data_IF_576098031648
#
_entry.id   IF_576098031648
#
_cell.length_a   1.000
_cell.length_b   1.000
_cell.length_c   1.000
_cell.angle_alpha   90.00
_cell.angle_beta   90.00
_cell.angle_gamma   90.00
#
_symmetry.space_group_name_H-M   'P 1'
#
loop_
_entity.id
_entity.type
_entity.pdbx_description
1 polymer ?
#
# COMPACT_ATOMS: atom_id res chain seq x y z
N UNK A 1 -13.82 -16.47 16.63
CA UNK A 1 -12.65 -16.65 16.22
C UNK A 1 -11.73 -15.35 16.19
N UNK A 2 -10.27 -15.80 16.51
CA UNK A 2 -9.30 -14.32 16.33
C UNK A 2 -9.33 -14.15 15.42
N UNK A 3 -9.29 -13.00 14.72
CA UNK A 3 -8.86 -12.53 13.15
C UNK A 3 -7.13 -11.40 13.99
N UNK A 4 -6.43 -11.72 12.58
CA UNK A 4 -5.40 -10.83 12.69
C UNK A 4 -5.91 -9.30 12.69
N UNK A 5 -6.90 -8.62 12.29
CA UNK A 5 -7.40 -6.77 12.58
C UNK A 5 -6.38 -6.34 12.04
N UNK A 6 -5.94 -6.77 10.85
CA UNK A 6 -5.45 -6.25 9.61
C UNK A 6 -6.01 -4.83 9.61
N UNK A 7 -7.21 -4.84 9.08
CA UNK A 7 -8.45 -3.64 8.47
C UNK A 7 -8.56 -2.77 9.42
N UNK A 8 -8.79 -3.33 10.78
CA UNK A 8 -8.59 -1.82 11.91
C UNK A 8 -7.10 -1.16 12.32
N UNK A 9 -6.35 -2.00 12.35
CA UNK A 9 -4.71 -1.49 12.58
C UNK A 9 -4.28 -0.24 10.56
N UNK A 10 -5.06 -0.79 9.87
CA UNK A 10 -4.79 0.12 8.58
C UNK A 10 -5.42 1.26 8.83
N UNK A 11 -6.85 1.14 9.18
CA UNK A 11 -7.65 2.25 9.66
C UNK A 11 -7.20 3.14 10.51
N UNK A 12 -6.54 2.79 12.07
CA UNK A 12 -5.67 3.61 12.27
C UNK A 12 -4.71 4.68 11.53
N UNK A 13 -3.80 3.63 11.05
CA UNK A 13 -2.47 4.36 9.91
C UNK A 13 -3.19 5.33 8.67
N UNK A 14 -4.27 5.07 7.99
CA UNK A 14 -5.51 5.41 7.81
C UNK A 14 -5.45 6.85 8.21
N UNK A 15 -6.31 6.81 9.41
CA UNK A 15 -6.35 8.48 10.23
C UNK A 15 -5.73 8.80 10.09
N UNK A 16 -4.33 8.48 10.78
CA UNK A 16 -3.43 9.40 11.23
C UNK A 16 -2.80 10.02 9.93
N UNK A 17 -2.46 9.36 8.40
CA UNK A 17 -2.32 9.94 6.91
C UNK A 17 -3.14 10.93 6.99
N UNK A 18 -4.69 11.01 6.74
CA UNK A 18 -5.50 11.87 6.38
C UNK A 18 -5.46 12.90 7.43
N UNK A 19 -5.17 12.69 8.87
CA UNK A 19 -4.98 13.90 9.51
C UNK A 19 -3.56 14.81 9.09
N UNK A 20 -2.21 14.13 9.18
CA UNK A 20 -1.15 14.93 8.83
C UNK A 20 -0.95 15.16 7.96
N UNK A 21 -1.24 14.99 6.58
CA UNK A 21 -1.27 15.29 5.31
C UNK A 21 -2.70 16.05 4.70
N UNK A 22 -3.18 15.86 5.44
CA UNK A 22 -4.56 16.94 5.07
C UNK A 22 -5.23 16.06 4.22
N UNK A 23 -5.58 15.11 3.99
CA UNK A 23 -6.00 14.48 3.10
C UNK A 23 -7.74 14.47 2.73
N UNK A 24 -8.13 15.08 1.65
CA UNK A 24 -9.83 15.39 1.49
C UNK A 24 -10.54 13.92 0.82
N UNK A 25 -11.74 13.67 1.21
CA UNK A 25 -12.47 12.19 0.55
C UNK A 25 -12.54 12.36 -0.95
N UNK A 26 -12.14 11.43 -1.96
CA UNK A 26 -12.71 11.42 -3.33
C UNK A 26 -13.97 10.87 -2.95
N UNK A 27 -15.32 11.34 -3.86
CA UNK A 27 -16.48 10.63 -4.09
C UNK A 27 -16.18 9.57 -5.19
N UNK A 28 -16.49 7.96 -4.74
CA UNK A 28 -16.27 6.74 -5.11
C UNK A 28 -17.71 6.61 -6.13
N UNK A 29 -17.73 5.91 -7.61
CA UNK A 29 -19.03 5.35 -7.80
C UNK A 29 -20.17 4.58 -6.74
N UNK A 30 -21.35 5.06 -7.24
CA UNK A 30 -21.98 4.31 -5.76
C UNK A 30 -21.65 2.46 -6.40
N UNK A 31 -21.59 1.93 -5.28
CA UNK A 31 -21.42 0.07 -5.05
C UNK A 31 -19.95 0.11 -5.00
N UNK A 32 -18.42 1.03 -5.50
CA UNK A 32 -17.53 0.75 -4.98
C UNK A 32 -17.10 1.06 -3.89
N UNK A 33 -17.59 1.80 -3.39
CA UNK A 33 -17.25 1.74 -1.79
C UNK A 33 -17.11 0.84 -0.91
N UNK A 34 -18.58 0.15 -0.56
CA UNK A 34 -18.44 -1.22 -0.15
C UNK A 34 -19.46 -1.87 -1.19
N UNK A 35 -19.09 -3.22 -0.89
CA UNK A 35 -19.61 -4.36 -1.75
C UNK A 35 -19.77 -5.54 -0.62
N UNK A 36 -20.55 -6.52 -0.91
CA UNK A 36 -20.57 -7.67 -0.62
C UNK A 36 -20.59 -8.86 -1.41
N UNK A 37 -20.12 -10.07 -0.90
CA UNK A 37 -20.10 -10.93 -2.11
C UNK A 37 -19.49 -12.59 -1.27
N UNK A 38 -18.79 -13.80 -2.37
CA UNK A 38 -18.55 -14.58 -1.82
C UNK A 38 -17.31 -15.18 -2.31
N UNK A 39 -16.29 -15.82 -1.28
CA UNK A 39 -15.48 -16.56 -1.54
C UNK A 39 -15.02 -18.17 -1.03
N UNK A 40 -15.17 -19.09 -1.75
CA UNK A 40 -15.19 -20.31 -1.53
C UNK A 40 -16.47 -20.73 -0.54
N UNK A 41 -17.27 -20.21 -0.84
CA UNK A 41 -18.97 -19.92 -0.30
C UNK A 41 -18.87 -19.45 1.18
N UNK A 42 -17.54 -18.43 1.42
CA UNK A 42 -17.76 -17.96 2.69
C UNK A 42 -18.23 -16.44 2.72
N UNK A 43 -19.00 -15.21 2.90
CA UNK A 43 -19.51 -14.53 2.83
C UNK A 43 -18.18 -13.53 3.13
N UNK A 44 -18.18 -12.68 2.14
CA UNK A 44 -17.02 -11.62 1.91
C UNK A 44 -17.45 -9.91 1.84
N UNK A 45 -17.07 -8.92 2.69
CA UNK A 45 -17.51 -7.43 2.43
C UNK A 45 -16.32 -6.99 1.99
N UNK A 46 -16.53 -6.68 1.27
CA UNK A 46 -14.97 -5.18 -0.01
C UNK A 46 -15.22 -3.95 0.68
N UNK A 47 -14.69 -3.07 1.12
CA UNK A 47 -14.70 -1.63 1.57
C UNK A 47 -13.34 -1.21 0.45
N UNK A 48 -13.60 -0.01 0.02
CA UNK A 48 -12.93 1.17 -0.54
C UNK A 48 -12.95 2.65 -0.37
N UNK A 49 -11.86 3.19 -0.45
CA UNK A 49 -11.98 4.63 0.64
C UNK A 49 -10.82 5.36 -0.30
N UNK A 50 -11.01 6.29 -1.19
CA UNK A 50 -10.05 6.98 -1.49
C UNK A 50 -9.70 8.44 -1.08
N UNK A 51 -8.66 9.30 -1.34
CA UNK A 51 -8.48 10.64 -1.13
C UNK A 51 -7.42 11.06 -1.84
N UNK A 52 -7.77 12.81 -1.82
CA UNK A 52 -6.83 13.39 -2.46
C UNK A 52 -5.86 14.15 -1.70
N UNK A 53 -4.55 15.16 -1.69
CA UNK A 53 -4.27 16.74 -0.89
C UNK A 53 -3.66 16.90 -1.36
N UNK A 54 -2.43 17.82 -0.78
CA UNK A 54 -1.58 18.94 -1.31
C UNK A 54 -0.79 17.68 -1.98
N UNK A 55 -0.25 16.91 -0.52
CA UNK A 55 1.11 16.16 -1.00
C UNK A 55 0.88 14.65 -1.49
N UNK A 56 -0.53 14.24 -1.50
CA UNK A 56 -1.14 13.08 -2.27
C UNK A 56 -1.64 13.28 -3.86
N UNK A 57 -1.10 12.94 -4.39
CA UNK A 57 -2.16 12.73 -5.67
C UNK A 57 -3.53 11.90 -5.83
N UNK A 58 -3.17 10.74 -5.02
CA UNK A 58 -4.23 9.39 -4.63
C UNK A 58 -3.74 8.81 -3.66
N UNK A 59 -4.43 8.62 -2.52
CA UNK A 59 -4.52 7.70 -1.33
C UNK A 59 -5.26 7.12 -1.18
N UNK A 60 -5.50 5.82 -1.07
CA UNK A 60 -6.48 5.15 -1.01
C UNK A 60 -6.44 3.88 0.16
N UNK A 61 -7.33 3.15 0.60
CA UNK A 61 -7.44 1.73 1.35
C UNK A 61 -8.66 1.06 0.75
N UNK A 62 -8.31 -0.19 0.43
CA UNK A 62 -9.52 -1.34 0.05
C UNK A 62 -9.05 -2.23 0.99
N UNK A 63 -10.20 -2.61 1.62
CA UNK A 63 -10.34 -3.91 2.29
C UNK A 63 -11.46 -4.68 2.29
N UNK A 64 -10.65 -6.31 2.33
CA UNK A 64 -11.51 -7.52 1.83
C UNK A 64 -11.40 -8.14 3.12
N UNK A 65 -12.43 -8.79 3.82
CA UNK A 65 -13.05 -9.48 5.02
C UNK A 65 -14.15 -10.17 4.78
N UNK A 66 -14.04 -10.81 5.80
CA UNK A 66 -14.95 -12.28 6.08
C UNK A 66 -14.52 -14.17 5.80
N UNK A 67 -15.03 -14.17 6.71
CA UNK A 67 -14.55 -15.98 6.68
C UNK A 67 -12.73 -15.76 7.02
N UNK A 68 -12.37 -16.56 6.17
CA UNK A 68 -10.56 -17.05 6.12
C UNK A 68 -10.30 -16.06 5.56
N UNK A 69 -10.73 -14.78 5.20
CA UNK A 69 -9.66 -14.15 4.72
C UNK A 69 -9.75 -12.54 5.33
N UNK A 70 -8.50 -11.77 5.15
CA UNK A 70 -8.30 -10.65 5.57
C UNK A 70 -7.03 -9.99 4.87
N UNK A 71 -7.50 -9.21 3.80
CA UNK A 71 -6.77 -8.42 3.04
C UNK A 71 -6.84 -7.12 3.11
N UNK A 72 -6.07 -5.97 2.79
CA UNK A 72 -6.02 -4.54 3.33
C UNK A 72 -4.61 -4.36 2.81
N UNK A 73 -5.10 -3.37 1.48
CA UNK A 73 -4.18 -3.03 0.41
C UNK A 73 -4.12 -1.46 0.55
N UNK A 74 -3.22 -0.62 1.30
CA UNK A 74 -3.13 1.30 0.98
C UNK A 74 -1.85 1.58 0.17
N UNK A 75 -2.11 2.45 -0.45
CA UNK A 75 -1.52 3.29 -1.22
C UNK A 75 -1.86 4.65 -1.36
N UNK A 76 -0.16 5.22 -1.24
CA UNK A 76 -0.23 6.98 -1.19
C UNK A 76 0.52 6.61 -2.52
N UNK A 77 0.05 7.55 -3.44
CA UNK A 77 0.64 8.33 -5.03
C UNK A 77 0.79 9.88 -4.82
N UNK A 78 2.12 9.83 -4.25
CA UNK A 78 2.59 11.55 -4.36
C UNK A 78 2.19 12.41 -5.24
N UNK A 79 1.84 13.35 -4.90
CA UNK A 79 1.82 14.36 -6.13
C UNK A 79 3.34 14.35 -6.80
N UNK A 80 3.00 14.92 -8.10
CA UNK A 80 4.27 15.00 -9.08
C UNK A 80 5.20 16.06 -8.45
N UNK A 81 5.04 16.74 -8.07
CA UNK A 81 5.77 17.96 -7.35
C UNK A 81 6.69 18.04 -6.48
N UNK A 82 6.58 17.17 -5.88
CA UNK A 82 7.10 16.42 -4.44
C UNK A 82 8.55 15.53 -4.62
N UNK A 83 8.96 14.93 -5.27
CA UNK A 83 9.86 13.69 -5.15
C UNK A 83 9.44 12.96 -4.39
N UNK A 84 8.48 12.61 -3.70
CA UNK A 84 8.32 11.74 -2.53
C UNK A 84 8.11 10.44 -2.87
N UNK A 85 8.55 9.33 -2.94
CA UNK A 85 8.26 8.32 -2.83
C UNK A 85 6.83 7.59 -3.12
N UNK A 86 6.25 6.70 -3.99
CA UNK A 86 5.01 5.50 -3.17
C UNK A 86 5.07 4.97 -1.94
N UNK A 87 3.92 5.04 -0.80
CA UNK A 87 3.64 4.60 -0.42
C UNK A 87 3.19 3.03 -0.45
N UNK A 88 3.41 1.95 -0.35
CA UNK A 88 2.58 0.93 -0.49
C UNK A 88 2.53 -0.25 0.69
N UNK A 89 1.20 -0.49 1.13
CA UNK A 89 1.03 -1.19 2.26
C UNK A 89 -0.04 -2.52 2.17
N UNK A 90 0.76 -3.68 2.19
CA UNK A 90 -0.32 -4.83 1.88
C UNK A 90 -0.73 -5.59 2.65
N UNK A 91 -1.65 -5.92 3.64
CA UNK A 91 -1.79 -7.32 4.99
C UNK A 91 -2.64 -8.27 4.70
N UNK A 92 -2.20 -9.54 4.16
CA UNK A 92 -2.81 -10.58 3.92
C UNK A 92 -3.12 -11.64 4.55
N UNK A 93 -4.03 -12.06 5.53
CA UNK A 93 -4.16 -13.97 6.08
C UNK A 93 -5.14 -14.57 5.02
N UNK A 94 -5.01 -15.83 5.01
CA UNK A 94 -5.38 -16.85 4.68
C UNK A 94 -5.38 -18.07 5.48
N UNK A 95 -7.06 -18.07 6.17
CA UNK A 95 -6.57 -19.41 7.43
C UNK A 95 -6.96 -19.16 8.17
N UNK A 96 -6.55 -17.91 9.12
CA UNK A 96 -6.75 -17.23 10.38
C UNK A 96 -4.91 -17.58 11.05
N UNK A 97 -4.31 -18.52 10.97
CA UNK A 97 -3.18 -18.35 11.23
C UNK A 97 -1.99 -18.23 10.64
N UNK A 98 -1.93 -17.73 9.10
CA UNK A 98 -0.60 -16.84 8.39
C UNK A 98 -1.06 -15.50 8.65
N UNK A 99 -0.18 -14.61 8.27
CA UNK A 99 -0.55 -13.41 7.67
C UNK A 99 0.94 -13.14 7.00
N UNK A 100 0.75 -12.23 6.03
CA UNK A 100 1.68 -11.97 5.28
C UNK A 100 1.58 -9.97 5.31
N UNK A 101 2.68 -9.95 5.12
CA UNK A 101 2.82 -8.07 4.94
C UNK A 101 4.08 -7.89 3.81
N UNK A 102 3.28 -6.76 2.98
CA UNK A 102 3.97 -6.12 1.84
C UNK A 102 4.34 -4.71 2.45
N UNK A 103 5.34 -4.23 2.77
CA UNK A 103 5.49 -2.58 2.65
C UNK A 103 6.63 -2.32 1.77
N UNK A 104 6.33 -1.00 1.54
CA UNK A 104 7.65 -0.59 0.80
C UNK A 104 7.39 0.97 0.56
N UNK A 105 8.48 1.56 0.08
CA UNK A 105 8.55 3.03 -0.01
C UNK A 105 9.41 3.15 -1.63
N UNK A 106 8.55 3.07 -2.61
CA UNK A 106 8.72 2.62 -4.52
C UNK A 106 8.84 3.89 -4.47
N UNK A 107 10.28 4.02 -5.20
CA UNK A 107 11.27 5.05 -5.62
C UNK A 107 10.54 5.39 -6.95
N UNK A 108 11.08 6.63 -7.06
CA UNK A 108 10.26 7.44 -8.41
C UNK A 108 11.36 8.09 -8.92
N UNK A 109 12.81 7.76 -8.61
CA UNK A 109 13.77 8.50 -9.52
C UNK A 109 14.73 7.62 -10.45
N UNK A 110 14.65 8.26 -11.25
CA UNK A 110 15.46 7.42 -12.44
C UNK A 110 16.76 6.38 -12.15
N UNK A 111 18.08 7.27 -11.40
CA UNK A 111 19.43 6.68 -11.28
C UNK A 111 19.36 5.94 -10.32
N UNK A 112 19.76 4.66 -10.38
CA UNK A 112 19.77 3.33 -9.08
C UNK A 112 20.54 4.14 -7.75
N UNK A 113 21.72 4.85 -8.19
CA UNK A 113 22.58 5.65 -7.31
C UNK A 113 21.86 7.15 -6.90
N UNK A 114 21.54 7.46 -7.69
CA UNK A 114 20.33 9.15 -7.12
C UNK A 114 19.44 8.23 -5.84
N UNK A 115 18.73 7.31 -6.45
CA UNK A 115 17.77 6.65 -5.61
C UNK A 115 18.42 5.96 -4.38
N UNK A 116 19.38 5.26 -4.70
CA UNK A 116 20.25 4.56 -3.14
C UNK A 116 21.04 5.80 -2.83
N UNK A 117 21.16 7.14 -3.25
CA UNK A 117 21.21 8.17 -2.18
C UNK A 117 20.14 8.60 -1.44
N UNK A 118 18.94 8.75 -1.98
CA UNK A 118 17.84 9.28 -1.69
C UNK A 118 17.36 9.04 -0.56
N UNK A 119 17.66 7.00 -0.98
CA UNK A 119 16.94 6.24 0.41
C UNK A 119 17.88 5.60 1.25
N UNK A 120 19.43 6.10 1.37
CA UNK A 120 20.22 6.13 2.49
C UNK A 120 19.96 7.23 3.12
N UNK A 121 19.94 8.99 2.12
CA UNK A 121 19.91 10.02 2.97
C UNK A 121 18.69 9.95 4.14
N UNK A 122 17.63 9.25 3.66
CA UNK A 122 16.58 8.79 4.27
C UNK A 122 16.60 7.80 5.60
N UNK A 123 17.28 7.30 5.43
CA UNK A 123 17.62 5.54 6.12
C UNK A 123 18.39 6.40 7.19
N UNK A 124 19.21 7.60 7.01
CA UNK A 124 20.60 8.53 7.58
C UNK A 124 19.38 9.79 8.40
N UNK A 125 18.49 10.46 7.73
CA UNK A 125 18.09 11.15 8.73
C UNK A 125 16.90 10.77 9.85
N UNK A 126 16.43 9.42 9.44
CA UNK A 126 15.68 9.04 9.81
C UNK A 126 15.91 7.47 10.64
N UNK A 127 16.83 7.39 11.33
CA UNK A 127 17.44 5.71 11.46
C UNK A 127 16.61 5.06 12.12
N UNK A 128 15.89 5.26 13.31
CA UNK A 128 14.70 4.89 13.84
C UNK A 128 13.61 4.64 13.21
N UNK A 129 13.22 4.98 12.16
CA UNK A 129 12.00 4.73 11.34
C UNK A 129 12.20 3.15 10.81
N UNK A 130 13.27 2.56 10.34
CA UNK A 130 13.90 1.76 9.40
C UNK A 130 14.85 0.79 9.96
N UNK A 131 14.75 1.06 11.35
CA UNK A 131 15.81 0.15 12.09
C UNK A 131 15.07 -1.48 12.23
N UNK A 132 15.98 -2.12 12.07
CA UNK A 132 15.94 -3.82 12.91
C UNK A 132 14.67 -4.05 13.83
N UNK A 133 14.84 -3.30 14.75
CA UNK A 133 13.93 -3.85 15.61
C UNK A 133 12.28 -3.64 15.46
N UNK A 134 11.95 -2.81 14.58
CA UNK A 134 10.45 -2.48 13.86
C UNK A 134 10.46 -4.11 13.33
N UNK A 135 11.43 -4.43 12.72
CA UNK A 135 11.31 -5.79 11.92
C UNK A 135 11.86 -7.21 12.93
N UNK A 136 12.54 -7.07 14.10
CA UNK A 136 12.28 -7.89 14.99
C UNK A 136 11.10 -8.75 15.34
N UNK A 137 11.05 -10.52 14.94
CA UNK A 137 10.31 -11.15 15.11
C UNK A 137 9.24 -11.68 13.70
N UNK A 138 9.36 -11.04 12.67
CA UNK A 138 8.58 -10.84 11.09
C UNK A 138 10.01 -12.32 10.66
N UNK A 139 9.16 -12.89 10.20
CA UNK A 139 9.67 -13.93 9.03
C UNK A 139 9.93 -13.66 7.56
N UNK A 140 10.74 -13.68 7.21
CA UNK A 140 11.17 -13.27 5.80
C UNK A 140 10.18 -14.38 4.92
N UNK A 141 9.58 -13.78 4.09
CA UNK A 141 8.66 -14.59 2.71
C UNK A 141 9.76 -15.32 1.68
N UNK A 142 10.99 -15.34 1.72
CA UNK A 142 11.88 -14.70 0.45
C UNK A 142 11.86 -14.05 -0.38
N UNK A 143 12.13 -14.29 -1.33
CA UNK A 143 12.66 -12.89 -2.56
C UNK A 143 11.09 -12.94 -3.31
N UNK A 144 10.79 -11.25 -3.71
CA UNK A 144 9.74 -10.73 -4.27
C UNK A 144 9.76 -11.29 -5.53
N UNK A 145 8.75 -11.60 -6.31
CA UNK A 145 8.37 -11.85 -7.50
C UNK A 145 8.96 -10.74 -8.76
N UNK A 146 9.86 -10.80 -9.29
CA UNK A 146 10.58 -9.87 -10.55
C UNK A 146 10.11 -9.06 -10.87
N UNK A 147 8.57 -8.84 -11.14
CA UNK A 147 8.19 -7.94 -11.48
C UNK A 147 7.75 -6.62 -10.00
N UNK A 148 7.61 -6.99 -8.72
CA UNK A 148 7.57 -6.49 -7.78
C UNK A 148 9.23 -5.88 -7.36
N UNK A 149 9.91 -6.54 -7.55
CA UNK A 149 11.51 -6.38 -7.59
C UNK A 149 12.13 -5.47 -8.49
N UNK A 150 11.15 -5.14 -9.93
CA UNK A 150 11.88 -4.17 -10.66
C UNK A 150 11.53 -2.64 -9.47
N UNK A 151 10.57 -2.50 -8.48
CA UNK A 151 9.81 -1.18 -8.00
C UNK A 151 10.33 -1.17 -6.61
N UNK A 152 10.67 -2.46 -6.55
CA UNK A 152 11.24 -2.37 -5.18
C UNK A 152 12.30 -1.38 -4.39
N UNK A 153 12.12 -0.78 -3.11
CA UNK A 153 13.12 -0.07 -2.73
C UNK A 153 13.96 -1.01 -2.42
N UNK A 154 15.33 -0.12 -1.41
CA UNK A 154 16.42 -1.29 -1.04
C UNK A 154 16.29 -1.50 0.15
N UNK A 155 14.69 -1.11 0.71
CA UNK A 155 14.33 -1.80 1.84
C UNK A 155 13.13 -2.45 2.10
N UNK A 156 12.46 -3.11 1.21
CA UNK A 156 10.74 -3.46 1.36
C UNK A 156 11.00 -4.62 2.16
N UNK A 157 9.43 -4.79 2.83
CA UNK A 157 9.44 -5.52 4.03
C UNK A 157 8.83 -6.78 3.40
N UNK A 158 8.83 -7.42 3.52
CA UNK A 158 8.02 -8.87 2.74
C UNK A 158 8.26 -10.18 3.26
N UNK A 159 7.38 -10.22 4.58
CA UNK A 159 7.27 -10.94 5.72
C UNK A 159 6.20 -11.88 5.69
N UNK A 160 6.18 -13.19 6.67
CA UNK A 160 5.38 -13.98 7.11
C UNK A 160 5.12 -13.61 8.49
N UNK A 161 3.84 -13.54 8.97
CA UNK A 161 3.41 -13.11 10.15
C UNK A 161 2.81 -14.15 11.24
N UNK A 162 2.63 -14.50 12.29
CA UNK A 162 2.36 -15.21 13.28
C UNK A 162 0.62 -14.50 13.75
N UNK A 163 -0.57 -15.05 13.93
CA UNK A 163 -1.11 -13.91 14.98
C UNK A 163 -0.67 -13.33 15.68
N UNK A 164 0.02 -13.76 16.51
CA UNK A 164 0.67 -13.50 18.33
C UNK A 164 1.19 -12.35 17.70
N UNK A 165 2.00 -12.01 16.45
CA UNK A 165 3.08 -10.83 16.31
C UNK A 165 2.59 -9.48 15.66
N UNK A 166 0.91 -9.73 15.30
CA UNK A 166 0.63 -8.80 15.07
C UNK A 166 0.91 -7.43 15.27
N UNK A 167 1.67 -7.07 16.49
CA UNK A 167 2.02 -5.78 16.99
C UNK A 167 3.77 -5.37 16.25
N UNK A 168 3.70 -6.22 16.02
CA UNK A 168 5.09 -6.07 15.50
C UNK A 168 4.88 -5.71 13.89
N UNK A 169 3.82 -6.11 13.20
CA UNK A 169 3.29 -5.23 11.78
C UNK A 169 2.71 -4.36 11.94
N UNK A 170 2.02 -3.65 12.83
CA UNK A 170 1.61 -2.59 13.20
C UNK A 170 2.80 -1.14 13.61
N UNK A 171 3.49 -2.12 14.03
CA UNK A 171 4.71 -0.91 14.28
C UNK A 171 5.82 -0.82 12.65
N UNK A 172 5.76 -1.90 12.21
CA UNK A 172 6.46 -2.40 10.63
C UNK A 172 5.46 -0.91 9.70
N UNK A 173 4.61 -1.45 9.24
CA UNK A 173 3.54 -0.90 8.53
C UNK A 173 3.26 1.00 9.24
N UNK A 174 2.95 1.28 10.44
CA UNK A 174 2.90 2.79 11.16
C UNK A 174 4.32 3.42 10.77
N UNK A 175 5.49 2.26 10.97
CA UNK A 175 6.97 3.19 10.07
C UNK A 175 6.84 3.13 9.01
N UNK A 176 6.68 2.72 8.01
CA UNK A 176 6.63 3.23 6.65
C UNK A 176 5.78 4.42 6.72
N UNK A 177 4.35 4.26 7.02
CA UNK A 177 3.62 5.46 7.13
C UNK A 177 3.69 6.47 7.58
N UNK A 178 4.89 6.76 8.56
CA UNK A 178 5.47 7.75 9.37
C UNK A 178 6.46 8.27 8.08
N UNK A 179 7.46 7.36 7.26
CA UNK A 179 8.69 7.65 6.48
C UNK A 179 7.97 8.58 5.58
N UNK A 180 6.54 7.97 4.66
CA UNK A 180 6.39 8.61 4.32
C UNK A 180 5.86 9.65 4.29
N UNK A 181 5.21 9.65 5.37
CA UNK A 181 4.80 10.98 6.11
C UNK A 181 5.97 12.24 6.37
N UNK A 182 6.79 12.11 6.30
CA UNK A 182 7.62 12.79 6.82
C UNK A 182 8.24 13.55 5.32
N UNK A 183 8.54 12.33 4.23
CA UNK A 183 9.18 12.50 2.95
C UNK A 183 8.34 13.76 2.27
N UNK A 184 7.06 13.48 2.55
CA UNK A 184 5.75 14.17 1.36
C UNK A 184 5.79 15.28 1.67
N UNK A 185 6.21 15.79 3.46
CA UNK A 185 6.16 17.44 3.80
C UNK A 185 7.66 17.68 3.42
N UNK A 186 8.97 16.59 3.16
CA UNK A 186 10.17 17.71 2.97
C UNK A 186 10.15 17.80 1.49
N UNK A 187 9.81 19.04 1.21
CA UNK A 187 9.92 19.88 0.02
C UNK A 187 11.54 19.93 -0.85
N UNK A 188 12.63 19.54 -0.03
CA UNK A 188 13.62 19.84 -0.38
C UNK A 188 13.76 18.11 -1.40
N UNK A 189 12.88 17.24 -1.83
CA UNK A 189 13.10 16.13 -2.55
C UNK A 189 12.70 16.84 -3.96
N UNK A 190 13.62 16.80 -4.81
CA UNK A 190 13.08 17.21 -6.12
C UNK A 190 12.58 15.79 -7.13
N UNK A 191 11.27 16.22 -7.72
CA UNK A 191 11.19 15.24 -8.57
C UNK A 191 11.40 14.56 -9.59
N UNK A 192 11.43 13.35 -9.96
CA UNK A 192 12.25 13.07 -11.30
C UNK A 192 11.55 13.82 -12.48
N UNK A 193 12.23 14.35 -14.10
CA UNK A 193 11.14 14.12 -14.80
C UNK A 193 10.31 13.76 -15.29
N UNK A 194 10.25 12.53 -15.50
CA UNK A 194 9.08 11.60 -15.86
C UNK A 194 8.32 10.99 -14.51
N UNK A 195 8.28 11.71 -13.80
CA UNK A 195 7.86 11.30 -12.24
C UNK A 195 6.46 10.79 -12.47
N UNK A 196 5.45 11.58 -13.06
CA UNK A 196 4.35 10.96 -13.58
C UNK A 196 4.31 10.08 -14.44
N UNK A 197 4.96 9.33 -15.28
CA UNK A 197 5.16 8.34 -16.28
C UNK A 197 5.60 7.54 -15.44
N UNK A 198 6.23 7.85 -14.38
CA UNK A 198 6.62 6.34 -13.46
C UNK A 198 5.69 5.82 -12.79
N UNK A 199 4.87 6.80 -11.88
CA UNK A 199 3.79 6.47 -11.29
C UNK A 199 3.09 5.76 -12.14
N UNK A 200 2.36 6.08 -13.56
CA UNK A 200 1.88 5.29 -14.09
C UNK A 200 1.80 4.04 -14.66
N UNK A 201 3.19 3.89 -14.89
CA UNK A 201 4.17 2.80 -15.35
C UNK A 201 4.14 1.63 -13.68
N UNK A 202 4.30 1.73 -12.89
CA UNK A 202 4.22 1.08 -11.38
C UNK A 202 2.62 0.65 -11.17
N UNK A 203 1.46 1.63 -11.75
CA UNK A 203 -0.13 1.47 -11.44
C UNK A 203 -0.09 0.23 -12.56
N UNK A 204 0.14 0.81 -13.58
CA UNK A 204 0.09 -0.91 -14.85
C UNK A 204 0.78 -1.68 -14.40
N UNK A 205 1.67 -2.09 -14.09
CA UNK A 205 2.20 -3.07 -13.53
C UNK A 205 1.63 -3.98 -13.09
N UNK A 206 1.03 -3.24 -11.96
CA UNK A 206 0.52 -3.55 -10.84
C UNK A 206 -1.18 -4.13 -11.23
N UNK A 207 -1.72 -3.39 -12.15
CA UNK A 207 -2.97 -3.70 -12.49
C UNK A 207 -2.92 -4.71 -13.72
N UNK A 208 -1.88 -5.23 -14.41
CA UNK A 208 -1.63 -6.38 -15.03
C UNK A 208 -0.93 -7.78 -14.30
N UNK A 209 -1.16 -7.48 -12.85
CA UNK A 209 -0.21 -8.84 -12.37
C UNK A 209 -0.37 -8.93 -10.67
N UNK A 210 -1.23 -7.98 -10.57
CA UNK A 210 -1.83 -8.27 -8.91
C UNK A 210 -2.62 -9.16 -8.82
N UNK A 211 -2.01 -9.82 -7.66
CA UNK A 211 -2.81 -11.38 -7.71
C UNK A 211 -4.37 -11.18 -6.88
N UNK A 212 -4.51 -10.19 -5.91
CA UNK A 212 -5.86 -9.46 -5.81
C UNK A 212 -7.07 -8.93 -6.35
N UNK A 213 -6.62 -8.84 -8.02
CA UNK A 213 -7.76 -8.66 -8.68
C UNK A 213 -8.76 -10.40 -9.20
N UNK A 214 -7.56 -11.07 -9.11
CA UNK A 214 -8.28 -12.43 -9.21
C UNK A 214 -9.35 -13.29 -8.30
N UNK A 215 -8.85 -12.70 -7.32
CA UNK A 215 -9.59 -12.70 -5.87
C UNK A 215 -10.77 -11.68 -5.60
N UNK A 216 -10.65 -10.74 -6.05
CA UNK A 216 -11.82 -10.03 -5.95
C UNK A 216 -12.66 -9.97 -7.53
N UNK A 217 -12.57 -10.80 -8.48
CA UNK A 217 -13.31 -11.20 -9.45
C UNK A 217 -13.95 -12.37 -8.91
N UNK A 218 -13.33 -13.18 -8.41
CA UNK A 218 -13.77 -14.24 -7.58
C UNK A 218 -14.83 -14.43 -7.11
N UNK A 219 -14.82 -13.37 -5.79
CA UNK A 219 -16.07 -12.83 -4.81
C UNK A 219 -16.90 -12.07 -5.42
N UNK A 220 -16.88 -10.93 -6.24
CA UNK A 220 -17.50 -10.06 -6.82
C UNK A 220 -18.30 -10.37 -8.18
N UNK A 221 -17.82 -11.17 -9.05
CA UNK A 221 -17.57 -11.23 -10.41
C UNK A 221 -16.65 -9.79 -11.39
N UNK A 222 -16.42 -10.07 -12.32
CA UNK A 222 -15.52 -9.85 -13.48
C UNK A 222 -15.24 -8.55 -13.46
N UNK A 223 -16.69 -8.09 -13.71
CA UNK A 223 -17.26 -6.58 -14.15
C UNK A 223 -16.77 -5.77 -12.80
N UNK A 224 -17.54 -5.78 -11.66
CA UNK A 224 -17.55 -5.25 -10.55
C UNK A 224 -15.72 -5.20 -10.64
N UNK A 225 -14.70 -6.46 -10.51
CA UNK A 225 -13.14 -6.21 -10.37
C UNK A 225 -12.83 -5.46 -11.38
N UNK A 226 -12.81 -5.28 -12.85
CA UNK A 226 -12.87 -4.17 -13.82
C UNK A 226 -12.93 -3.11 -13.36
N UNK A 227 -13.52 -2.41 -12.73
CA UNK A 227 -14.63 -1.29 -12.76
C UNK A 227 -13.66 -0.52 -11.07
N UNK A 228 -13.31 -1.25 -10.15
CA UNK A 228 -12.67 -0.95 -9.00
C UNK A 228 -10.99 -1.17 -9.33
N UNK A 229 -11.13 -1.38 -10.40
CA UNK A 229 -9.11 -1.67 -10.83
C UNK A 229 -9.07 -0.46 -11.15
N UNK A 230 -9.54 -0.02 -12.53
CA UNK A 230 -9.10 1.44 -13.36
C UNK A 230 -9.91 2.13 -12.52
N UNK A 231 -10.81 2.49 -11.61
CA UNK A 231 -10.98 3.89 -10.93
C UNK A 231 -11.01 4.19 -9.51
N UNK A 232 -10.01 2.86 -8.65
CA UNK A 232 -9.91 2.84 -7.12
C UNK A 232 -8.34 2.57 -7.08
N UNK A 233 -8.32 0.86 -7.33
CA UNK A 233 -6.72 -0.04 -6.94
C UNK A 233 -5.77 0.71 -7.42
N UNK A 234 -5.89 0.55 -8.83
CA UNK A 234 -4.52 1.47 -10.09
C UNK A 234 -5.14 1.96 -10.72
N UNK A 235 -5.58 3.38 -10.90
CA UNK A 235 -6.31 4.09 -11.97
C UNK A 235 -5.08 4.74 -12.73
N UNK A 236 -5.64 5.19 -13.86
CA UNK A 236 -5.34 6.16 -15.04
C UNK A 236 -4.67 7.17 -14.77
N UNK A 237 -3.88 7.60 -14.28
CA UNK A 237 -2.84 9.02 -13.76
C UNK A 237 -3.05 9.79 -15.31
N UNK A 238 -4.04 11.10 -15.15
CA UNK A 238 -4.01 12.05 -16.13
C UNK A 238 -3.44 13.34 -15.60
N UNK A 239 -2.07 13.79 -16.56
CA UNK A 239 -1.82 15.30 -16.80
C UNK A 239 -2.33 16.16 -16.35
N UNK A 240 -2.72 17.10 -15.10
CA UNK A 240 -3.76 18.08 -14.69
C UNK A 240 -3.41 19.58 -15.09
#
# INVERSE_FOLDING_TARGET
MTQFGFAQMIGTIEAALVDVLGLEPIELPAGLFRASGSIRRSPVELTARAYTGRHARLARVVTLTGGPIEVTDLLVVPRETSGAPILAIELESDDHERGYVIADLVSMVDDEATNAAQLRELANRRPAMMTSDALVGLMPLGELPSWRRAWASPRPMHAQVELDDTSSVTRAAAAYAGAFTALARDGELRPARDVLDRHSAYLRDRRDRDPVIGLIARGFGYEFASQLVERVLFPRLLPT
#
